data_IF_633731139462
#
_entry.id   IF_633731139462
#
_cell.length_a   1.000
_cell.length_b   1.000
_cell.length_c   1.000
_cell.angle_alpha   90.00
_cell.angle_beta   90.00
_cell.angle_gamma   90.00
#
_symmetry.space_group_name_H-M   'P 1'
#
loop_
_entity.id
_entity.type
_entity.pdbx_description
1 polymer ?
#
# COMPACT_ATOMS: atom_id res chain seq x y z
N UNK A 1 6.04 -3.47 24.19
CA UNK A 1 4.98 -5.02 24.41
C UNK A 1 6.07 -6.03 24.64
N UNK A 2 6.33 -6.74 23.45
CA UNK A 2 6.89 -7.78 23.58
C UNK A 2 8.32 -7.82 24.56
N UNK A 3 8.81 -6.36 24.81
CA UNK A 3 10.10 -6.28 25.90
C UNK A 3 9.58 -6.30 26.90
N UNK A 4 8.28 -6.01 27.09
CA UNK A 4 7.59 -6.23 28.64
C UNK A 4 7.79 -7.53 28.96
N UNK A 5 7.09 -8.71 28.24
CA UNK A 5 6.86 -10.09 28.29
C UNK A 5 8.28 -10.49 28.68
N UNK A 6 9.02 -10.28 27.63
CA UNK A 6 10.56 -10.38 27.75
C UNK A 6 11.45 -10.46 28.98
N UNK A 7 10.56 -8.85 29.59
CA UNK A 7 11.43 -9.03 30.99
C UNK A 7 10.31 -9.60 32.46
N UNK A 8 9.38 -9.78 31.89
CA UNK A 8 8.62 -10.86 32.82
C UNK A 8 8.48 -12.46 32.29
N UNK A 9 9.59 -12.95 31.61
CA UNK A 9 9.96 -14.26 31.24
C UNK A 9 9.36 -14.60 30.87
N UNK A 10 8.35 -13.99 30.18
CA UNK A 10 6.93 -14.99 29.36
C UNK A 10 7.65 -15.26 28.22
N UNK A 11 8.52 -14.34 27.74
CA UNK A 11 8.89 -14.65 26.19
C UNK A 11 10.70 -14.56 25.88
N UNK A 12 11.06 -15.27 25.67
CA UNK A 12 12.56 -15.19 25.54
C UNK A 12 13.10 -14.78 23.73
N UNK A 13 12.57 -15.23 22.88
CA UNK A 13 13.26 -15.28 21.87
C UNK A 13 11.97 -14.68 21.03
N UNK A 14 11.98 -14.00 20.04
CA UNK A 14 11.01 -12.78 18.91
C UNK A 14 11.56 -12.91 17.78
N UNK A 15 10.49 -13.65 16.86
CA UNK A 15 10.49 -13.58 15.33
C UNK A 15 9.75 -12.43 15.16
N UNK A 16 10.44 -11.14 14.39
CA UNK A 16 9.61 -10.77 13.36
C UNK A 16 9.37 -10.64 12.34
N UNK A 17 8.24 -11.07 11.16
CA UNK A 17 7.75 -10.88 10.08
C UNK A 17 7.55 -9.87 9.47
N UNK A 18 8.62 -9.54 8.40
CA UNK A 18 7.98 -7.41 7.74
C UNK A 18 8.28 -7.49 6.26
N UNK A 19 7.83 -6.60 5.58
CA UNK A 19 8.59 -6.29 4.50
C UNK A 19 9.61 -6.05 4.10
N UNK A 20 10.43 -6.59 3.62
CA UNK A 20 11.64 -6.47 3.05
C UNK A 20 12.39 -4.66 3.44
N UNK A 21 12.00 -3.74 2.34
CA UNK A 21 12.02 -2.43 2.81
C UNK A 21 12.01 -2.07 4.48
N UNK A 22 11.71 -2.31 5.36
CA UNK A 22 11.56 -1.83 6.48
C UNK A 22 11.88 -2.82 8.10
N UNK A 23 13.09 -3.88 7.32
CA UNK A 23 13.40 -4.73 8.36
C UNK A 23 14.96 -4.04 9.05
N UNK A 24 15.65 -3.29 8.08
CA UNK A 24 16.82 -2.24 9.08
C UNK A 24 16.14 -1.04 9.25
N UNK A 25 15.56 -0.36 8.59
CA UNK A 25 15.20 0.86 8.63
C UNK A 25 13.62 1.35 9.75
N UNK A 26 13.32 0.11 9.60
CA UNK A 26 12.12 1.01 10.73
C UNK A 26 12.34 -0.48 11.77
N UNK A 27 12.08 -1.95 11.81
CA UNK A 27 11.89 -2.27 12.87
C UNK A 27 13.56 -2.66 14.07
N UNK A 28 14.90 -3.05 13.01
CA UNK A 28 16.33 -2.92 13.49
C UNK A 28 16.31 -1.37 14.48
N UNK A 29 16.21 0.01 13.65
CA UNK A 29 16.45 1.26 14.21
C UNK A 29 14.98 0.95 15.02
N UNK A 30 14.30 1.31 15.36
CA UNK A 30 13.17 0.75 16.22
C UNK A 30 13.55 0.31 17.41
N UNK A 31 14.24 -0.85 17.43
CA UNK A 31 14.12 -1.91 18.73
C UNK A 31 15.66 -1.44 19.28
N UNK A 32 16.42 -0.62 19.01
CA UNK A 32 17.71 0.07 19.01
C UNK A 32 17.12 1.20 19.80
N UNK A 33 16.18 1.97 19.19
CA UNK A 33 16.17 3.16 20.37
C UNK A 33 15.08 2.54 21.16
N UNK A 34 14.08 2.18 21.13
CA UNK A 34 13.20 1.71 22.15
C UNK A 34 13.39 0.41 23.24
N UNK A 35 14.39 -0.16 22.68
CA UNK A 35 15.26 -1.49 23.15
C UNK A 35 16.61 -1.39 23.66
N UNK A 36 17.59 -0.55 23.43
CA UNK A 36 19.46 -0.48 22.90
C UNK A 36 19.71 -1.62 23.93
N UNK A 37 18.88 -2.49 24.78
CA UNK A 37 19.33 -3.46 26.13
C UNK A 37 19.32 -4.88 25.67
N UNK A 38 18.78 -4.99 23.79
CA UNK A 38 18.24 -6.02 23.36
C UNK A 38 18.78 -6.32 22.32
N UNK A 39 19.94 -7.63 21.95
CA UNK A 39 20.41 -8.10 20.66
C UNK A 39 19.12 -8.16 19.57
N UNK A 40 19.65 -7.95 18.52
CA UNK A 40 18.54 -7.93 17.35
C UNK A 40 19.74 -8.25 16.00
N UNK A 41 19.26 -9.19 15.33
CA UNK A 41 19.48 -9.92 13.84
C UNK A 41 18.71 -9.59 12.52
N UNK A 42 18.78 -9.10 11.48
CA UNK A 42 18.58 -9.16 10.46
C UNK A 42 18.93 -10.35 9.51
N UNK A 43 18.01 -11.32 9.36
CA UNK A 43 18.05 -12.29 8.21
C UNK A 43 17.91 -12.30 6.83
N UNK A 44 18.47 -11.33 6.25
CA UNK A 44 18.43 -11.31 4.97
C UNK A 44 20.20 -11.92 4.30
N UNK A 45 19.68 -11.87 2.96
CA UNK A 45 20.85 -12.71 2.22
C UNK A 45 20.24 -13.94 1.41
N UNK A 46 21.71 -14.85 1.52
CA UNK A 46 21.15 -16.06 0.88
C UNK A 46 21.21 -17.33 1.80
N UNK A 47 20.39 -18.12 1.77
CA UNK A 47 19.97 -19.33 3.40
C UNK A 47 20.65 -19.61 3.68
N UNK A 48 22.00 -19.87 3.64
CA UNK A 48 23.06 -19.74 4.20
C UNK A 48 23.52 -19.29 5.14
N UNK A 49 23.27 -17.62 5.22
CA UNK A 49 23.84 -16.90 5.72
C UNK A 49 21.87 -16.43 6.51
N UNK A 50 21.27 -16.47 6.16
CA UNK A 50 19.84 -16.37 6.91
C UNK A 50 20.21 -17.55 8.18
N UNK A 51 19.88 -18.64 7.99
CA UNK A 51 20.07 -19.68 8.49
C UNK A 51 21.21 -19.57 10.00
N UNK A 52 22.35 -19.03 9.27
CA UNK A 52 23.51 -18.83 10.58
C UNK A 52 22.69 -17.47 11.60
N UNK A 53 22.40 -16.97 10.65
CA UNK A 53 21.79 -15.70 11.71
C UNK A 53 20.39 -16.11 12.46
N UNK A 54 20.23 -17.15 12.26
CA UNK A 54 18.65 -17.72 12.73
C UNK A 54 19.25 -18.40 13.97
N UNK A 55 20.37 -19.17 14.02
CA UNK A 55 21.09 -19.96 14.63
C UNK A 55 21.52 -19.03 15.78
N UNK A 56 22.11 -18.07 15.99
CA UNK A 56 22.37 -16.75 16.69
C UNK A 56 21.55 -16.82 18.17
N UNK A 57 22.29 -16.50 19.53
CA UNK A 57 21.62 -16.58 20.09
C UNK A 57 21.02 -14.91 20.73
N UNK A 58 20.00 -14.26 19.78
CA UNK A 58 19.88 -13.29 19.76
C UNK A 58 18.24 -13.35 20.23
N UNK A 59 17.71 -12.21 20.86
CA UNK A 59 16.48 -12.15 21.08
C UNK A 59 15.64 -11.46 20.27
N UNK A 60 15.96 -10.87 19.29
CA UNK A 60 15.48 -10.54 18.39
C UNK A 60 15.93 -10.62 16.93
N UNK A 61 15.01 -11.54 15.96
CA UNK A 61 15.36 -11.83 14.42
C UNK A 61 14.49 -11.21 14.06
N UNK A 62 14.51 -10.22 12.88
CA UNK A 62 13.95 -9.92 11.52
C UNK A 62 14.00 -10.56 10.65
N UNK A 63 13.00 -10.73 9.63
CA UNK A 63 13.18 -11.53 8.41
C UNK A 63 12.26 -10.83 7.50
N UNK A 64 12.10 -10.99 6.04
CA UNK A 64 11.11 -11.16 5.09
C UNK A 64 9.79 -11.96 4.93
N UNK A 65 9.15 -11.75 4.50
CA UNK A 65 7.88 -12.97 4.03
C UNK A 65 8.72 -14.14 3.45
N UNK A 66 9.33 -13.66 1.92
CA UNK A 66 10.01 -15.04 1.23
C UNK A 66 11.28 -15.29 1.99
N UNK A 67 11.95 -14.72 2.55
CA UNK A 67 12.91 -15.47 3.30
C UNK A 67 12.04 -16.26 4.71
N UNK A 68 10.93 -17.07 5.03
CA UNK A 68 10.58 -17.80 6.21
C UNK A 68 10.74 -18.43 5.14
N UNK A 69 10.18 -18.85 4.19
CA UNK A 69 9.99 -19.73 3.01
C UNK A 69 11.39 -20.43 3.21
N UNK A 70 12.60 -19.95 2.98
CA UNK A 70 13.55 -20.54 2.78
C UNK A 70 14.19 -20.89 3.94
N UNK A 71 14.41 -20.46 4.90
CA UNK A 71 14.75 -21.24 6.33
C UNK A 71 13.40 -21.58 7.40
N UNK A 72 12.55 -21.95 6.52
CA UNK A 72 11.27 -22.32 7.59
C UNK A 72 11.54 -23.20 8.82
N UNK A 73 12.98 -24.37 8.25
CA UNK A 73 12.79 -25.56 9.02
C UNK A 73 14.05 -24.87 10.20
N UNK A 74 14.98 -23.74 10.25
CA UNK A 74 15.59 -23.18 11.01
C UNK A 74 14.95 -22.58 12.07
N UNK A 75 14.17 -22.19 11.70
CA UNK A 75 12.53 -20.89 12.12
C UNK A 75 12.24 -21.81 12.75
N UNK A 76 11.62 -23.37 12.64
CA UNK A 76 10.66 -23.84 13.52
C UNK A 76 11.74 -24.61 14.67
N UNK A 77 13.05 -24.90 14.51
CA UNK A 77 13.93 -24.93 15.61
C UNK A 77 14.73 -23.93 16.27
N UNK A 78 14.27 -23.02 15.91
CA UNK A 78 14.77 -21.78 16.54
C UNK A 78 14.55 -21.34 17.84
N UNK A 79 13.96 -22.21 17.97
CA UNK A 79 13.20 -21.60 20.06
C UNK A 79 12.65 -20.12 20.12
N UNK A 80 11.70 -19.85 18.85
CA UNK A 80 10.51 -18.43 19.20
C UNK A 80 9.86 -18.49 19.66
N UNK A 81 9.43 -17.73 20.66
CA UNK A 81 8.59 -17.77 21.72
C UNK A 81 7.13 -17.04 21.33
N UNK A 82 7.74 -15.98 20.16
CA UNK A 82 6.56 -15.04 20.17
C UNK A 82 7.11 -14.89 18.69
N UNK A 83 5.56 -14.90 17.53
CA UNK A 83 6.19 -14.57 16.16
C UNK A 83 5.34 -13.28 15.83
N UNK A 84 5.82 -12.22 15.29
CA UNK A 84 5.22 -10.63 14.95
C UNK A 84 5.06 -10.45 13.72
N UNK A 85 3.81 -10.47 13.41
CA UNK A 85 3.44 -10.52 11.60
C UNK A 85 3.37 -9.13 11.42
N UNK A 86 4.53 -8.32 10.67
CA UNK A 86 3.66 -6.74 10.61
C UNK A 86 3.02 -7.08 8.65
N UNK A 87 2.03 -5.97 8.79
CA UNK A 87 1.20 -5.71 7.41
C UNK A 87 0.92 -7.16 7.25
N UNK A 88 -0.14 -7.96 8.07
CA UNK A 88 -0.44 -8.71 8.44
C UNK A 88 -1.49 -9.60 6.78
N UNK A 89 -1.97 -8.28 6.04
CA UNK A 89 -2.84 -8.55 4.88
C UNK A 89 -1.98 -9.44 3.97
N UNK A 90 -0.64 -10.02 3.79
CA UNK A 90 0.61 -10.59 3.21
C UNK A 90 -0.11 -12.25 3.35
N UNK A 91 -1.19 -12.35 4.22
CA UNK A 91 -1.08 -13.47 5.04
C UNK A 91 -2.93 -13.91 5.27
N UNK A 92 -3.69 -12.74 4.23
CA UNK A 92 -5.45 -12.87 3.97
C UNK A 92 -5.84 -14.27 3.13
N UNK A 93 -4.92 -15.15 2.71
CA UNK A 93 -5.49 -16.14 2.16
C UNK A 93 -4.51 -17.70 2.65
N UNK A 94 -5.40 -18.00 2.97
CA UNK A 94 -5.03 -19.69 3.88
C UNK A 94 -4.79 -20.31 2.36
N UNK A 95 -4.81 -20.10 1.25
CA UNK A 95 -3.93 -21.48 0.45
C UNK A 95 -2.64 -21.19 -0.40
N UNK A 96 -2.12 -20.02 0.51
CA UNK A 96 -1.30 -19.15 -0.48
C UNK A 96 0.14 -20.68 0.16
N UNK A 97 1.38 -20.70 -0.25
CA UNK A 97 2.26 -21.15 0.19
C UNK A 97 2.45 -20.30 1.15
N UNK A 98 3.09 -18.88 1.17
CA UNK A 98 3.30 -18.53 2.99
C UNK A 98 2.72 -18.69 3.74
N UNK A 99 0.93 -18.99 3.66
CA UNK A 99 0.26 -18.95 5.03
C UNK A 99 0.89 -20.43 5.06
N UNK A 100 0.56 -21.35 4.50
CA UNK A 100 0.76 -22.52 4.73
C UNK A 100 1.86 -23.05 5.58
N UNK A 101 3.47 -22.39 5.19
CA UNK A 101 4.69 -22.28 5.77
C UNK A 101 4.67 -21.54 6.89
N UNK A 102 3.93 -20.32 7.12
CA UNK A 102 3.86 -19.71 8.99
C UNK A 102 3.06 -20.61 9.43
N UNK A 103 1.86 -21.28 9.42
CA UNK A 103 1.03 -21.91 9.85
C UNK A 103 2.04 -23.67 10.08
N UNK A 104 2.56 -23.48 9.51
CA UNK A 104 3.46 -25.09 9.66
C UNK A 104 4.76 -25.11 10.77
N UNK A 105 5.42 -23.46 10.70
CA UNK A 105 6.80 -23.20 11.68
C UNK A 105 6.03 -22.86 13.41
N UNK A 106 4.61 -22.67 13.31
CA UNK A 106 4.09 -22.21 14.76
C UNK A 106 3.63 -23.66 15.46
N UNK A 107 4.43 -23.74 16.67
CA UNK A 107 4.32 -24.36 18.19
C UNK A 107 2.75 -24.01 18.32
N UNK A 108 2.10 -25.18 19.41
CA UNK A 108 1.42 -24.87 20.18
C UNK A 108 1.03 -23.70 21.30
N UNK A 109 2.93 -23.85 21.84
CA UNK A 109 2.77 -22.63 22.68
C UNK A 109 3.67 -21.29 22.46
N UNK A 110 3.72 -20.84 20.55
CA UNK A 110 3.83 -19.97 19.60
C UNK A 110 2.94 -18.58 20.43
N UNK A 111 2.89 -17.90 20.86
CA UNK A 111 2.18 -16.31 20.58
C UNK A 111 2.63 -15.92 18.96
N UNK A 112 0.96 -15.83 18.64
CA UNK A 112 1.32 -14.96 17.17
C UNK A 112 0.68 -13.49 17.62
N UNK A 113 1.64 -12.74 17.37
CA UNK A 113 1.15 -11.22 16.46
C UNK A 113 0.77 -10.67 16.14
N UNK A 114 -0.55 -10.48 14.82
CA UNK A 114 -0.75 -10.31 13.37
C UNK A 114 -0.69 -8.91 13.29
N UNK A 115 0.14 -7.81 12.90
CA UNK A 115 -0.16 -6.34 13.14
C UNK A 115 -1.16 -5.86 11.35
N UNK A 116 -2.00 -5.37 11.44
CA UNK A 116 -2.56 -4.89 9.93
C UNK A 116 -3.44 -3.27 10.49
N UNK A 117 -3.30 -2.59 9.92
CA UNK A 117 -4.27 -1.68 10.05
C UNK A 117 -5.53 -1.45 8.79
N UNK A 118 -5.56 -2.65 8.13
CA UNK A 118 -7.06 -3.22 7.38
C UNK A 118 -7.21 -4.49 7.52
N UNK A 119 -7.34 -5.17 8.31
CA UNK A 119 -7.87 -7.21 8.07
C UNK A 119 -8.73 -7.44 6.95
N UNK A 120 -9.47 -6.54 6.70
CA UNK A 120 -10.45 -6.73 5.64
C UNK A 120 -10.76 -6.02 4.09
N UNK A 121 -9.50 -5.29 3.90
CA UNK A 121 -9.20 -4.59 2.83
C UNK A 121 -10.33 -3.91 1.65
N UNK A 122 -9.81 -5.05 0.80
CA UNK A 122 -10.56 -5.14 -0.30
C UNK A 122 -12.15 -5.66 -0.10
N UNK A 123 -12.57 -7.23 1.16
CA UNK A 123 -13.42 -7.56 0.84
C UNK A 123 -13.47 -8.44 2.32
N UNK A 124 -14.83 -8.44 2.98
CA UNK A 124 -15.28 -8.89 4.21
C UNK A 124 -14.65 -10.52 4.16
N UNK A 125 -13.52 -11.32 3.13
CA UNK A 125 -13.24 -12.44 3.02
C UNK A 125 -12.37 -12.49 3.66
N UNK A 126 -11.31 -11.00 2.89
CA UNK A 126 -10.03 -11.44 3.48
C UNK A 126 -9.31 -11.50 4.91
N UNK A 127 -10.38 -11.42 5.50
CA UNK A 127 -9.90 -11.87 7.53
C UNK A 127 -10.31 -13.36 7.35
N UNK A 128 -10.23 -13.90 6.51
CA UNK A 128 -11.07 -15.56 7.13
C UNK A 128 -9.04 -15.65 7.41
N UNK A 129 -7.95 -15.95 6.24
CA UNK A 129 -6.82 -16.53 6.78
C UNK A 129 -6.00 -15.78 7.94
N UNK A 130 -6.41 -14.17 8.21
CA UNK A 130 -5.68 -13.99 9.48
C UNK A 130 -6.33 -14.69 10.57
N UNK A 131 -7.60 -14.59 10.52
CA UNK A 131 -8.86 -15.47 11.43
C UNK A 131 -8.69 -17.20 11.68
N UNK A 132 -8.03 -17.69 11.22
CA UNK A 132 -7.66 -18.57 10.91
C UNK A 132 -6.79 -19.06 11.45
N UNK A 133 -5.51 -18.05 11.29
CA UNK A 133 -4.43 -18.44 12.07
C UNK A 133 -4.52 -18.08 13.73
N UNK A 134 -5.23 -17.13 13.77
CA UNK A 134 -5.21 -16.27 15.07
C UNK A 134 -6.29 -16.94 15.80
N UNK A 135 -7.20 -17.29 15.47
CA UNK A 135 -8.71 -17.80 16.21
C UNK A 135 -9.30 -18.84 15.26
N UNK A 136 -8.38 -19.92 15.10
CA UNK A 136 -8.86 -21.69 14.26
C UNK A 136 -10.09 -21.57 14.61
N UNK A 137 -10.59 -21.24 15.75
CA UNK A 137 -12.13 -22.33 15.91
C UNK A 137 -12.96 -21.40 15.77
N UNK A 138 -12.90 -19.68 15.70
CA UNK A 138 -14.19 -18.80 15.82
C UNK A 138 -14.29 -18.58 13.57
N UNK A 139 -13.62 -19.66 13.16
CA UNK A 139 -13.92 -19.68 11.37
C UNK A 139 -14.22 -21.04 10.90
N UNK A 140 -15.07 -21.31 10.02
CA UNK A 140 -15.29 -22.38 9.50
C UNK A 140 -13.89 -22.99 9.01
N UNK A 141 -13.58 -24.62 8.67
CA UNK A 141 -12.55 -24.97 8.34
C UNK A 141 -12.56 -24.72 6.69
N UNK A 142 -13.75 -24.22 6.14
CA UNK A 142 -13.53 -23.65 4.80
C UNK A 142 -13.21 -22.21 4.47
N UNK A 143 -12.28 -21.74 3.54
CA UNK A 143 -13.20 -20.57 3.00
C UNK A 143 -13.81 -20.32 2.25
N UNK A 144 -14.47 -21.31 1.36
CA UNK A 144 -15.39 -21.33 0.68
C UNK A 144 -16.79 -20.65 2.08
N UNK A 145 -16.65 -21.30 2.54
CA UNK A 145 -18.21 -21.46 3.79
C UNK A 145 -18.30 -20.26 4.80
N UNK A 146 -16.69 -19.49 5.15
CA UNK A 146 -16.55 -18.88 5.81
C UNK A 146 -17.26 -17.07 4.32
N UNK A 147 -16.89 -17.23 3.05
CA UNK A 147 -17.58 -16.32 2.41
C UNK A 147 -18.87 -16.08 2.44
N UNK A 148 -19.46 -17.32 2.18
CA UNK A 148 -21.15 -17.65 2.12
C UNK A 148 -21.48 -17.39 3.49
N UNK A 149 -20.89 -17.01 4.57
CA UNK A 149 -21.19 -16.45 6.04
C UNK A 149 -21.75 -14.74 6.16
N UNK A 150 -19.94 -13.96 5.19
CA UNK A 150 -19.89 -13.05 4.88
C UNK A 150 -20.61 -11.91 3.54
N UNK A 151 -20.73 -13.11 2.47
CA UNK A 151 -20.98 -12.68 1.47
C UNK A 151 -22.09 -12.79 0.90
N UNK A 152 -23.39 -12.26 0.05
CA UNK A 152 -24.14 -12.67 -0.65
C UNK A 152 -23.54 -12.82 -1.87
N UNK A 153 -24.40 -14.41 -2.96
CA UNK A 153 -24.02 -14.91 -4.13
C UNK A 153 -25.03 -13.87 -5.06
N UNK A 154 -25.04 -12.69 -6.04
CA UNK A 154 -25.98 -12.00 -6.86
C UNK A 154 -26.34 -13.41 -8.02
N UNK A 155 -24.85 -13.41 -8.72
CA UNK A 155 -24.74 -14.30 -9.95
C UNK A 155 -23.21 -14.90 -9.78
N UNK A 156 -23.37 -16.11 -10.54
CA UNK A 156 -21.44 -17.02 -10.28
C UNK A 156 -20.38 -16.12 -10.37
N UNK A 157 -20.32 -14.87 -10.90
CA UNK A 157 -19.41 -13.73 -10.76
C UNK A 157 -19.59 -12.75 -10.13
N UNK A 158 -20.62 -12.54 -9.24
CA UNK A 158 -20.67 -11.31 -8.46
C UNK A 158 -21.40 -11.65 -7.08
N UNK A 159 -20.71 -11.13 -5.80
CA UNK A 159 -20.78 -11.43 -5.02
C UNK A 159 -21.05 -9.89 -3.67
N UNK A 160 -21.41 -9.62 -3.00
CA UNK A 160 -21.74 -8.46 -2.17
C UNK A 160 -21.79 -8.93 -0.97
N UNK A 161 -21.27 -7.66 -0.35
CA UNK A 161 -21.44 -7.97 1.57
C UNK A 161 -22.35 -7.87 2.21
N UNK A 162 -22.75 -9.22 2.89
CA UNK A 162 -23.96 -9.04 3.87
C UNK A 162 -24.07 -7.65 4.63
N UNK A 163 -25.08 -7.38 5.32
CA UNK A 163 -25.19 -5.84 6.20
C UNK A 163 -24.64 -5.89 7.55
N UNK A 164 -24.26 -7.51 8.00
CA UNK A 164 -23.69 -7.91 9.25
C UNK A 164 -22.38 -8.20 9.15
N UNK A 165 -21.81 -8.30 7.44
CA UNK A 165 -20.22 -8.56 7.00
C UNK A 165 -19.45 -8.43 8.32
N UNK A 166 -19.79 -7.00 8.76
CA UNK A 166 -18.42 -6.48 9.14
C UNK A 166 -18.43 -6.51 10.86
N UNK A 167 -19.36 -7.00 11.40
CA UNK A 167 -19.74 -7.29 12.88
C UNK A 167 -19.45 -9.06 12.75
N UNK A 168 -19.71 -9.67 11.67
CA UNK A 168 -19.20 -11.16 11.47
C UNK A 168 -17.56 -11.05 11.60
N UNK A 169 -16.76 -10.15 10.68
CA UNK A 169 -15.43 -9.94 10.54
C UNK A 169 -15.43 -9.63 12.26
N UNK A 170 -15.34 -8.63 12.51
CA UNK A 170 -15.33 -8.55 13.96
C UNK A 170 -15.24 -9.47 14.79
N UNK A 171 -16.13 -10.25 15.31
CA UNK A 171 -16.18 -11.37 16.12
C UNK A 171 -15.24 -12.34 15.61
N UNK A 172 -15.00 -12.54 14.41
CA UNK A 172 -13.98 -14.07 14.09
C UNK A 172 -12.76 -13.30 14.31
N UNK A 173 -11.71 -12.29 14.58
CA UNK A 173 -10.60 -11.74 14.17
C UNK A 173 -10.36 -11.24 16.52
N UNK A 174 -11.47 -11.60 17.11
CA UNK A 174 -11.24 -11.40 18.34
C UNK A 174 -10.28 -12.71 18.74
N UNK A 175 -9.09 -12.16 19.90
CA UNK A 175 -9.15 -11.34 20.53
C UNK A 175 -8.19 -9.83 20.04
N UNK A 176 -8.67 -9.67 18.70
CA UNK A 176 -7.85 -8.69 18.18
C UNK A 176 -8.57 -6.94 19.05
N UNK A 177 -7.40 -5.94 19.12
CA UNK A 177 -7.09 -4.59 19.39
C UNK A 177 -7.45 -4.05 18.17
N UNK A 178 -8.03 -2.96 18.60
CA UNK A 178 -7.67 -2.03 17.74
C UNK A 178 -7.85 -0.68 18.56
N UNK A 179 -6.70 0.36 17.68
CA UNK A 179 -6.57 1.71 18.19
C UNK A 179 -6.47 2.42 16.68
N UNK A 180 -7.47 3.45 16.79
CA UNK A 180 -7.67 4.60 15.57
C UNK A 180 -6.65 5.44 15.93
N UNK A 181 -6.43 6.44 14.82
CA UNK A 181 -4.96 7.17 15.14
C UNK A 181 -5.31 8.75 15.93
N UNK A 182 -6.75 8.53 15.64
CA UNK A 182 -7.86 10.22 16.76
C UNK A 182 -7.42 9.87 18.01
N UNK A 183 -7.18 8.43 18.38
CA UNK A 183 -7.67 7.97 19.93
C UNK A 183 -6.00 7.95 20.57
N UNK A 184 -5.27 7.94 19.66
CA UNK A 184 -3.26 7.47 19.80
C UNK A 184 -2.71 8.91 19.63
N UNK A 185 -3.20 9.94 18.68
CA UNK A 185 -2.02 10.52 17.84
C UNK A 185 -3.21 12.21 18.53
N UNK A 186 -2.35 12.96 18.60
CA UNK A 186 -2.69 14.48 18.49
C UNK A 186 -2.17 15.14 17.07
N UNK A 187 -2.56 14.81 15.97
CA UNK A 187 -2.50 15.36 14.73
C UNK A 187 -3.07 16.60 14.33
N UNK A 188 -1.93 17.15 13.33
CA UNK A 188 -2.87 18.56 12.70
C UNK A 188 -4.18 17.79 11.81
N UNK A 189 -4.92 18.67 11.29
CA UNK A 189 -5.89 18.27 10.95
C UNK A 189 -5.27 18.19 9.10
N UNK A 190 -6.28 17.19 8.39
CA UNK A 190 -5.89 16.35 6.62
C UNK A 190 -7.26 16.93 6.09
N UNK A 191 -7.02 17.73 5.07
CA UNK A 191 -8.08 18.14 3.92
C UNK A 191 -7.54 17.71 3.02
N UNK A 192 -8.92 17.58 2.12
CA UNK A 192 -8.47 16.96 0.40
C UNK A 192 -9.10 17.65 -0.09
N UNK A 193 -7.98 18.43 -1.13
CA UNK A 193 -8.65 19.27 -1.76
C UNK A 193 -8.87 19.06 -3.64
N UNK A 194 -9.70 19.38 -4.24
CA UNK A 194 -10.22 18.72 -5.79
C UNK A 194 -9.05 19.58 -6.28
N UNK A 195 -8.66 19.82 -7.42
CA UNK A 195 -7.77 20.96 -8.26
C UNK A 195 -8.34 20.09 -10.14
N UNK A 196 -9.48 21.33 -10.47
CA UNK A 196 -9.34 20.29 -12.13
C UNK A 196 -8.43 20.86 -13.01
N UNK A 197 -8.51 19.94 -14.07
CA UNK A 197 -7.12 19.77 -14.69
C UNK A 197 -7.76 19.82 -16.44
N UNK A 198 -7.58 20.83 -16.92
CA UNK A 198 -7.77 20.65 -18.57
C UNK A 198 -6.86 19.08 -19.64
N UNK A 199 -7.67 18.16 -19.49
CA UNK A 199 -6.51 17.75 -20.89
C UNK A 199 -6.37 18.61 -22.42
N UNK A 200 -5.28 18.53 -22.94
CA UNK A 200 -4.80 18.64 -24.01
C UNK A 200 -5.52 18.51 -24.99
N UNK A 201 -5.52 19.42 -26.26
CA UNK A 201 -6.24 19.02 -27.48
C UNK A 201 -5.83 17.46 -28.09
N UNK A 202 -4.94 17.19 -27.89
CA UNK A 202 -4.20 16.00 -28.00
C UNK A 202 -4.40 14.45 -27.21
N UNK A 203 -4.88 14.63 -25.84
CA UNK A 203 -4.93 13.95 -24.94
C UNK A 203 -6.66 13.76 -24.78
N UNK A 204 -7.48 14.81 -25.26
CA UNK A 204 -8.65 14.57 -25.39
C UNK A 204 -8.90 13.81 -26.80
N UNK A 205 -8.20 13.86 -28.01
CA UNK A 205 -8.43 12.92 -29.20
C UNK A 205 -8.80 11.51 -29.09
N UNK A 206 -7.29 10.97 -28.06
CA UNK A 206 -6.95 10.08 -27.97
C UNK A 206 -7.80 9.06 -26.65
N UNK A 207 -8.40 9.96 -26.24
CA UNK A 207 -8.93 9.55 -24.57
C UNK A 207 -10.42 9.39 -25.17
N UNK A 208 -11.03 10.02 -26.22
CA UNK A 208 -12.39 10.01 -26.73
C UNK A 208 -12.28 8.75 -27.66
N UNK A 209 -10.99 8.14 -28.42
CA UNK A 209 -10.86 7.79 -29.23
C UNK A 209 -10.95 6.23 -29.02
N UNK A 210 -10.20 6.13 -27.49
CA UNK A 210 -10.13 4.86 -26.45
C UNK A 210 -11.48 4.74 -26.11
N UNK A 211 -12.18 5.53 -25.21
CA UNK A 211 -13.62 5.60 -25.16
C UNK A 211 -14.34 4.89 -26.13
N UNK A 212 -14.44 5.23 -27.05
CA UNK A 212 -15.35 5.09 -28.29
C UNK A 212 -15.18 3.40 -28.77
N UNK A 213 -13.50 3.16 -28.57
CA UNK A 213 -13.38 1.62 -29.25
C UNK A 213 -13.51 1.10 -27.89
N UNK A 214 -13.43 1.14 -26.86
CA UNK A 214 -14.11 0.47 -25.37
C UNK A 214 -15.49 0.04 -25.31
N UNK A 215 -16.32 1.32 -25.98
CA UNK A 215 -17.91 1.11 -26.16
C UNK A 215 -18.35 -0.05 -26.91
N UNK A 216 -17.52 -0.09 -28.37
CA UNK A 216 -17.53 -0.84 -29.33
C UNK A 216 -17.49 -2.61 -28.85
N UNK A 217 -16.43 -2.74 -28.14
CA UNK A 217 -16.27 -3.99 -28.23
C UNK A 217 -17.25 -4.22 -26.76
N UNK A 218 -17.61 -3.18 -25.87
CA UNK A 218 -18.65 -3.14 -24.85
C UNK A 218 -20.42 -4.02 -25.50
N UNK A 219 -20.53 -3.57 -26.76
CA UNK A 219 -21.77 -3.89 -27.13
C UNK A 219 -21.71 -5.40 -28.03
N UNK A 220 -20.79 -5.57 -27.82
CA UNK A 220 -20.39 -7.11 -29.17
C UNK A 220 -20.20 -8.34 -27.91
N UNK A 221 -19.98 -7.86 -26.66
CA UNK A 221 -19.57 -9.09 -25.51
C UNK A 221 -19.64 -8.44 -24.43
N UNK A 222 -19.86 -9.77 -23.29
CA UNK A 222 -20.09 -9.90 -22.55
C UNK A 222 -18.50 -8.83 -21.76
N UNK A 223 -18.71 -8.11 -20.97
CA UNK A 223 -17.12 -7.48 -20.51
C UNK A 223 -16.51 -8.31 -19.38
N UNK A 224 -15.92 -8.80 -19.47
CA UNK A 224 -15.17 -8.87 -18.28
C UNK A 224 -14.47 -7.89 -17.48
N UNK A 225 -14.22 -8.78 -15.49
CA UNK A 225 -13.71 -7.15 -15.30
C UNK A 225 -12.23 -7.19 -15.59
N UNK A 226 -11.47 -7.80 -16.09
CA UNK A 226 -9.96 -8.08 -16.61
C UNK A 226 -9.96 -6.60 -17.89
N UNK A 227 -10.88 -7.16 -18.77
CA UNK A 227 -11.06 -5.61 -19.79
C UNK A 227 -11.69 -4.37 -19.38
N UNK A 228 -12.17 -4.48 -18.26
CA UNK A 228 -12.35 -3.25 -18.03
C UNK A 228 -11.57 -2.40 -16.95
N UNK A 229 -10.81 -3.41 -15.96
CA UNK A 229 -9.48 -2.52 -15.20
C UNK A 229 -8.43 -2.28 -16.67
N UNK A 230 -7.99 -2.56 -17.72
CA UNK A 230 -7.29 -2.82 -18.60
C UNK A 230 -7.40 -1.22 -19.38
N UNK A 231 -8.58 -1.32 -19.27
CA UNK A 231 -9.53 0.16 -19.91
C UNK A 231 -9.57 1.18 -19.50
N UNK A 232 -9.79 0.65 -18.27
CA UNK A 232 -9.98 2.16 -16.97
C UNK A 232 -8.57 2.73 -17.37
N UNK A 233 -7.23 1.36 -17.01
CA UNK A 233 -6.05 1.72 -16.55
C UNK A 233 -5.00 2.41 -17.88
N UNK A 234 -5.52 2.42 -19.10
CA UNK A 234 -5.59 3.33 -20.21
C UNK A 234 -5.75 4.59 -20.19
N UNK A 235 -7.21 4.92 -19.89
CA UNK A 235 -7.31 5.81 -19.92
C UNK A 235 -6.97 6.95 -18.76
N UNK A 236 -6.50 6.31 -17.69
CA UNK A 236 -6.12 7.16 -16.36
C UNK A 236 -4.41 6.89 -17.22
N UNK A 237 -4.15 6.49 -17.92
CA UNK A 237 -3.01 6.85 -18.38
C UNK A 237 -2.07 7.91 -19.17
N UNK A 238 -3.40 7.84 -20.56
CA UNK A 238 -3.66 9.02 -21.09
C UNK A 238 -3.96 10.42 -20.24
N UNK A 239 -4.95 10.37 -19.55
CA UNK A 239 -5.14 11.49 -18.73
C UNK A 239 -3.68 12.01 -17.74
N UNK A 240 -2.74 11.12 -17.71
CA UNK A 240 -1.06 11.24 -16.46
C UNK A 240 -0.15 11.84 -17.54
N UNK A 241 -0.47 11.92 -19.14
CA UNK A 241 0.37 12.41 -19.80
C UNK A 241 1.28 11.37 -20.69
N UNK A 242 0.99 9.63 -20.51
CA UNK A 242 1.82 8.78 -21.25
C UNK A 242 0.63 8.10 -21.39
N UNK A 243 0.88 6.90 -22.26
CA UNK A 243 0.25 5.65 -22.63
C UNK A 243 0.98 4.53 -23.03
N UNK A 244 1.01 3.30 -22.40
CA UNK A 244 1.68 2.03 -23.34
C UNK A 244 0.60 1.79 -24.68
N UNK A 245 1.46 1.18 -25.86
CA UNK A 245 0.75 0.95 -26.81
C UNK A 245 0.94 -0.17 -26.75
N UNK A 246 0.00 -1.27 -27.71
CA UNK A 246 -0.05 -2.58 -27.39
C UNK A 246 1.09 -3.66 -27.90
N UNK A 247 1.81 -2.33 -29.20
CA UNK A 247 3.31 -2.96 -29.38
C UNK A 247 4.49 -2.61 -28.50
N UNK A 248 4.30 -2.15 -27.36
CA UNK A 248 5.05 -2.03 -25.89
C UNK A 248 5.91 -0.37 -26.22
N UNK A 249 5.41 0.17 -26.82
CA UNK A 249 6.21 1.53 -27.27
C UNK A 249 4.99 2.25 -26.27
N UNK A 250 5.82 3.52 -26.47
CA UNK A 250 4.80 4.62 -25.39
C UNK A 250 4.78 6.43 -25.96
N UNK A 251 3.40 6.41 -26.21
CA UNK A 251 3.21 7.51 -26.51
C UNK A 251 2.73 8.66 -25.25
N UNK A 252 3.51 9.81 -25.56
CA UNK A 252 3.32 10.94 -24.88
C UNK A 252 2.89 11.75 -25.46
N UNK A 253 1.89 12.63 -24.02
CA UNK A 253 1.66 13.52 -24.79
C UNK A 253 1.82 14.77 -23.66
N UNK A 254 1.54 15.89 -24.58
CA UNK A 254 1.92 17.33 -23.19
C UNK A 254 1.06 17.66 -22.36
N UNK A 255 2.16 18.01 -21.19
CA UNK A 255 1.48 17.91 -19.92
C UNK A 255 1.29 19.50 -19.12
N UNK A 256 1.19 20.65 -20.30
CA UNK A 256 1.43 21.90 -19.81
C UNK A 256 0.21 21.84 -18.40
N UNK A 257 -0.50 21.52 -19.43
CA UNK A 257 -2.17 22.37 -18.11
C UNK A 257 -2.37 21.79 -17.08
N UNK A 258 -1.86 20.64 -16.40
CA UNK A 258 -1.59 19.64 -15.24
C UNK A 258 -0.58 20.24 -14.93
N UNK A 259 0.54 20.19 -15.27
CA UNK A 259 1.66 20.94 -14.66
C UNK A 259 1.58 22.47 -14.26
N UNK A 260 1.12 22.82 -15.04
CA UNK A 260 0.62 24.38 -14.30
C UNK A 260 -0.36 24.57 -12.90
N UNK A 261 -0.97 23.16 -12.85
CA UNK A 261 -2.08 23.25 -12.01
C UNK A 261 -1.31 22.84 -10.78
N UNK A 262 -0.35 22.03 -10.78
CA UNK A 262 1.23 21.46 -10.17
C UNK A 262 2.25 22.02 -9.38
N UNK A 263 2.43 23.22 -10.44
CA UNK A 263 3.57 24.59 -9.74
C UNK A 263 2.39 25.47 -9.15
N UNK A 264 1.66 25.54 -9.54
CA UNK A 264 0.47 26.48 -8.59
C UNK A 264 0.31 25.90 -7.26
N UNK A 265 0.19 24.66 -6.95
CA UNK A 265 0.37 24.19 -5.49
C UNK A 265 1.58 23.87 -4.62
N UNK A 266 2.26 24.03 -6.00
CA UNK A 266 4.11 23.71 -5.30
C UNK A 266 4.66 24.73 -4.79
N UNK A 267 4.35 26.51 -5.21
CA UNK A 267 4.07 27.96 -4.86
C UNK A 267 2.93 27.88 -3.81
N UNK A 268 2.20 27.72 -3.51
CA UNK A 268 0.74 27.78 -2.57
C UNK A 268 1.54 26.83 -1.50
N UNK A 269 2.02 26.33 -1.65
CA UNK A 269 2.98 24.97 -0.36
C UNK A 269 3.99 25.60 0.33
N UNK A 270 3.75 25.96 1.87
CA UNK A 270 4.33 26.37 2.46
C UNK A 270 6.08 25.81 3.65
N UNK A 271 5.80 24.04 3.17
CA UNK A 271 6.69 23.30 3.51
C UNK A 271 7.33 22.32 1.84
N UNK A 272 7.90 21.60 2.22
CA UNK A 272 7.99 20.56 0.78
C UNK A 272 7.15 19.31 0.47
N UNK A 273 6.91 18.71 -0.56
CA UNK A 273 5.42 18.84 -1.36
C UNK A 273 6.14 17.01 -1.73
N UNK A 274 4.84 16.39 -1.48
CA UNK A 274 4.91 14.67 -2.08
C UNK A 274 3.88 14.57 -3.52
N UNK A 275 4.74 14.47 -4.36
CA UNK A 275 3.81 13.83 -5.59
C UNK A 275 3.87 12.70 -6.20
N UNK A 276 2.40 12.08 -5.90
CA UNK A 276 2.44 10.51 -6.19
C UNK A 276 1.96 10.81 -7.39
N UNK A 277 3.27 9.57 -8.60
CA UNK A 277 2.92 9.24 -10.04
C UNK A 277 2.78 7.49 -10.48
N UNK A 278 1.63 7.45 -10.59
CA UNK A 278 1.53 6.28 -10.30
C UNK A 278 2.25 4.80 -11.51
N UNK A 279 2.36 6.14 -13.08
CA UNK A 279 3.04 5.54 -14.20
C UNK A 279 4.17 6.10 -14.58
N UNK A 280 5.19 5.49 -14.28
CA UNK A 280 6.73 5.77 -14.66
C UNK A 280 7.39 6.21 -15.59
N UNK A 281 6.47 6.37 -16.91
CA UNK A 281 7.00 7.37 -18.28
C UNK A 281 6.02 8.54 -18.04
N UNK A 282 5.32 8.90 -17.06
CA UNK A 282 4.85 10.07 -16.64
C UNK A 282 5.27 11.00 -15.01
N UNK A 283 6.18 9.83 -14.36
CA UNK A 283 7.39 10.52 -13.79
C UNK A 283 8.37 11.33 -14.22
N UNK A 284 8.95 10.46 -15.94
CA UNK A 284 10.14 10.64 -15.94
C UNK A 284 9.67 12.05 -16.43
N UNK A 285 8.78 12.49 -17.58
CA UNK A 285 8.00 13.75 -18.46
C UNK A 285 7.80 14.33 -17.23
N UNK A 286 7.49 14.76 -16.36
CA UNK A 286 7.32 15.62 -14.94
C UNK A 286 8.63 15.74 -13.90
N UNK A 287 9.03 15.01 -13.72
CA UNK A 287 10.29 15.10 -13.17
C UNK A 287 11.33 16.00 -14.16
N UNK A 288 11.83 16.04 -15.72
CA UNK A 288 12.51 16.85 -16.19
C UNK A 288 12.01 17.84 -16.67
N UNK A 289 10.71 18.09 -16.34
CA UNK A 289 10.10 19.82 -16.11
C UNK A 289 10.18 20.06 -14.85
N UNK A 290 9.87 19.54 -13.91
CA UNK A 290 10.49 20.14 -12.69
C UNK A 290 11.63 20.67 -12.35
N UNK A 291 12.45 19.69 -12.81
CA UNK A 291 13.92 19.94 -12.86
C UNK A 291 14.67 21.70 -13.73
N UNK A 292 13.82 21.15 -14.73
CA UNK A 292 14.63 22.62 -15.85
C UNK A 292 13.74 24.10 -15.44
N UNK A 293 12.45 23.73 -14.70
CA UNK A 293 12.33 24.90 -14.11
C UNK A 293 12.77 25.33 -12.56
N UNK A 294 14.08 24.48 -12.10
CA UNK A 294 14.49 24.95 -11.07
C UNK A 294 14.07 24.22 -9.68
N UNK A 295 13.29 23.54 -9.82
CA UNK A 295 12.80 22.96 -8.51
C UNK A 295 13.36 21.41 -8.25
N UNK A 296 13.78 21.67 -7.16
CA UNK A 296 15.16 20.54 -6.54
C UNK A 296 14.18 19.61 -6.26
N UNK A 297 14.22 18.19 -6.65
CA UNK A 297 12.93 17.29 -7.39
C UNK A 297 14.06 15.68 -7.30
N UNK A 298 13.69 14.97 -6.67
CA UNK A 298 14.07 13.63 -6.41
C UNK A 298 13.20 12.91 -6.82
N UNK A 299 13.55 11.24 -6.88
CA UNK A 299 12.46 10.46 -7.25
C UNK A 299 12.66 9.28 -6.82
N UNK A 300 11.46 8.49 -6.08
CA UNK A 300 11.54 7.02 -5.44
C UNK A 300 10.51 6.38 -6.71
N UNK A 301 11.44 5.22 -7.15
CA UNK A 301 10.32 4.07 -8.04
C UNK A 301 10.82 2.92 -8.13
N UNK A 302 10.28 1.96 -8.74
CA UNK A 302 11.02 0.64 -8.36
C UNK A 302 12.32 0.23 -8.69
N UNK A 303 13.21 0.63 -9.61
CA UNK A 303 14.52 0.91 -9.99
C UNK A 303 15.70 1.51 -9.34
N UNK A 304 14.89 2.25 -8.62
CA UNK A 304 16.04 2.66 -6.82
C UNK A 304 16.64 1.64 -6.33
N UNK A 305 17.83 1.72 -5.60
CA UNK A 305 17.66 0.69 -4.98
C UNK A 305 17.60 1.01 -3.61
N UNK A 306 17.63 0.26 -2.33
CA UNK A 306 17.36 0.05 -1.59
C UNK A 306 18.26 0.84 -0.65
N UNK A 307 19.85 1.27 -0.51
CA UNK A 307 20.50 2.04 0.22
C UNK A 307 19.76 3.30 -0.69
N UNK A 308 20.06 3.84 -2.15
CA UNK A 308 19.49 5.09 -2.33
C UNK A 308 18.69 5.69 -1.88
N UNK A 309 17.69 4.37 -2.05
CA UNK A 309 16.08 5.27 -1.11
C UNK A 309 16.04 5.44 -0.11
N UNK A 310 16.78 4.67 1.09
CA UNK A 310 17.05 5.59 2.51
C UNK A 310 17.71 6.76 2.66
N UNK A 311 18.65 6.73 1.54
CA UNK A 311 19.50 7.65 1.03
C UNK A 311 18.36 9.29 0.87
N UNK A 312 17.72 9.08 -0.14
CA UNK A 312 16.84 9.62 -0.50
C UNK A 312 16.01 10.83 0.47
N UNK A 313 15.18 9.22 0.87
CA UNK A 313 14.11 10.24 2.04
C UNK A 313 14.78 10.85 3.66
N UNK A 314 16.01 10.36 3.78
CA UNK A 314 16.71 10.74 4.92
C UNK A 314 16.97 12.35 4.62
N UNK A 315 17.38 12.37 3.36
CA UNK A 315 17.73 13.88 2.39
C UNK A 315 16.19 14.51 2.82
N UNK A 316 15.42 13.99 2.08
CA UNK A 316 14.33 14.79 2.03
C UNK A 316 13.57 15.29 3.58
N UNK A 317 13.67 14.42 4.44
CA UNK A 317 13.75 14.95 5.70
C UNK A 317 14.05 15.69 6.65
N UNK A 318 15.46 16.11 6.35
CA UNK A 318 16.74 16.60 7.03
C UNK A 318 17.28 17.32 6.51
N UNK A 319 17.04 17.67 5.01
CA UNK A 319 18.21 19.18 4.63
C UNK A 319 16.83 19.91 3.98
N UNK A 320 16.99 20.71 3.61
CA UNK A 320 16.47 22.10 2.69
C UNK A 320 16.09 21.32 1.47
N UNK A 321 16.86 20.95 0.90
CA UNK A 321 16.91 20.01 -1.21
C UNK A 321 16.85 18.69 -0.76
N UNK A 322 15.60 18.14 -1.42
CA UNK A 322 14.55 18.45 -2.63
C UNK A 322 13.56 19.10 -1.87
N UNK A 323 12.99 19.90 -3.15
CA UNK A 323 11.98 20.58 -2.76
C UNK A 323 10.51 19.54 -2.47
N UNK A 324 10.76 18.77 -3.79
CA UNK A 324 9.93 17.97 -4.41
C UNK A 324 9.93 16.19 -4.29
N UNK A 325 9.53 15.74 -3.58
CA UNK A 325 9.67 13.90 -4.29
C UNK A 325 8.43 13.47 -5.05
N UNK A 326 8.83 13.04 -6.21
CA UNK A 326 8.40 12.29 -6.94
C UNK A 326 8.59 11.06 -6.65
N UNK A 327 6.86 10.17 -6.48
CA UNK A 327 7.24 8.83 -5.72
C UNK A 327 6.41 7.92 -6.22
N UNK A 328 6.58 6.95 -7.12
CA UNK A 328 5.74 5.73 -7.24
C UNK A 328 5.00 5.13 -6.12
N UNK A 329 3.55 5.37 -5.98
CA UNK A 329 3.20 5.00 -5.13
C UNK A 329 3.29 3.56 -4.28
N UNK A 330 3.73 2.21 -5.26
CA UNK A 330 3.72 0.80 -4.60
C UNK A 330 5.04 1.39 -3.43
N UNK A 331 6.34 2.20 -4.59
CA UNK A 331 7.50 1.85 -3.85
C UNK A 331 7.13 2.75 -2.83
N UNK A 332 6.95 3.69 -1.89
CA UNK A 332 6.34 4.40 -0.73
C UNK A 332 5.79 3.35 0.03
N UNK A 333 5.03 1.99 -0.02
CA UNK A 333 3.84 1.45 0.63
C UNK A 333 4.72 0.84 2.26
N UNK A 334 6.14 1.03 2.45
CA UNK A 334 6.28 0.75 3.67
C UNK A 334 7.36 1.56 4.53
N UNK A 335 6.49 1.86 5.81
CA UNK A 335 7.56 1.88 7.00
C UNK A 335 8.21 3.46 6.66
N UNK A 336 7.87 4.18 6.27
CA UNK A 336 8.82 5.73 5.88
C UNK A 336 8.26 6.98 6.41
N UNK A 337 8.38 7.66 7.23
CA UNK A 337 7.93 9.21 7.82
C UNK A 337 8.49 10.46 6.87
N UNK A 338 7.67 10.76 6.46
CA UNK A 338 7.74 11.92 5.66
C UNK A 338 6.97 13.52 5.78
N UNK A 339 7.32 13.82 7.29
CA UNK A 339 6.66 14.74 7.86
C UNK A 339 6.90 16.17 7.68
N UNK A 340 8.43 16.38 6.86
CA UNK A 340 9.08 17.35 6.53
C UNK A 340 7.74 18.09 5.09
N UNK A 341 6.94 17.09 4.70
CA UNK A 341 6.16 17.52 3.51
C UNK A 341 5.08 17.58 4.29
N UNK A 342 4.16 18.71 4.05
CA UNK A 342 2.72 18.89 4.76
C UNK A 342 1.26 18.73 2.97
N UNK A 343 2.09 18.87 2.35
CA UNK A 343 1.31 18.71 0.97
C UNK A 343 1.31 17.20 0.35
N UNK A 344 0.55 16.62 0.11
CA UNK A 344 0.59 15.60 -0.74
C UNK A 344 -0.07 16.09 -2.49
N UNK A 345 0.58 15.80 -3.38
CA UNK A 345 -0.40 15.97 -4.90
C UNK A 345 -0.44 14.26 -5.30
N UNK A 346 -1.50 14.25 -5.37
CA UNK A 346 -2.16 12.81 -6.47
C UNK A 346 -1.78 13.57 -7.88
N UNK A 347 -0.74 13.39 -8.84
CA UNK A 347 -0.52 13.34 -10.45
C UNK A 347 -1.88 12.84 -10.95
N UNK A 348 -2.11 11.17 -10.88
CA UNK A 348 -3.69 10.57 -11.28
C UNK A 348 -3.69 9.42 -10.26
N UNK A 349 -4.91 9.05 -10.32
CA UNK A 349 -5.48 8.09 -8.93
C UNK A 349 -4.68 6.53 -8.99
N UNK A 350 -4.56 5.96 -8.15
CA UNK A 350 -4.39 4.69 -7.79
C UNK A 350 -5.65 3.56 -7.76
N UNK A 351 -6.05 2.87 -8.32
CA UNK A 351 -6.94 1.90 -7.72
C UNK A 351 -6.63 1.39 -6.68
N UNK A 352 -5.88 1.22 -6.02
CA UNK A 352 -5.69 0.51 -4.63
C UNK A 352 -6.15 1.43 -3.62
N UNK A 353 -7.74 0.96 -2.56
CA UNK A 353 -7.77 2.34 -1.82
C UNK A 353 -6.75 2.10 -0.13
N UNK A 354 -5.74 1.27 -0.18
CA UNK A 354 -4.91 0.60 0.64
C UNK A 354 -3.84 1.62 0.24
N UNK A 355 -3.15 1.50 -0.86
CA UNK A 355 -2.04 1.96 -1.49
C UNK A 355 -2.04 3.65 -1.00
N UNK A 356 -3.50 4.03 -1.37
CA UNK A 356 -3.88 5.34 -1.32
C UNK A 356 -3.47 5.58 0.25
N UNK A 357 -4.65 4.96 1.07
CA UNK A 357 -4.50 5.51 2.19
C UNK A 357 -3.12 5.83 3.29
N UNK A 358 -1.92 4.28 2.75
CA UNK A 358 -1.38 4.11 3.36
C UNK A 358 -0.06 5.67 2.63
N UNK A 359 0.01 5.92 1.79
CA UNK A 359 0.54 6.92 0.92
C UNK A 359 0.70 8.27 1.23
N UNK A 360 -1.01 8.27 1.77
CA UNK A 360 -1.56 9.74 2.36
C UNK A 360 -0.56 9.58 4.26
N UNK A 361 -0.73 8.56 4.79
CA UNK A 361 -0.23 8.17 6.04
C UNK A 361 1.37 8.54 6.39
N UNK A 362 1.81 8.54 4.89
CA UNK A 362 3.02 8.85 5.23
C UNK A 362 3.59 10.38 5.50
N UNK A 363 2.76 11.23 5.15
CA UNK A 363 2.88 12.98 5.49
C UNK A 363 2.20 13.10 7.09
N UNK A 364 0.62 12.57 6.96
CA UNK A 364 0.18 12.48 8.57
C UNK A 364 0.20 11.89 9.36
N UNK A 365 1.26 11.31 10.16
CA UNK A 365 1.52 10.63 11.06
C UNK A 365 2.38 11.14 12.43
N UNK A 366 3.15 10.59 13.60
CA UNK A 366 3.00 11.14 14.36
C UNK A 366 4.51 11.91 13.83
N UNK A 367 4.97 13.35 14.96
CA UNK A 367 6.08 14.11 14.18
C UNK A 367 5.62 15.27 13.27
N UNK A 368 4.35 15.06 12.77
CA UNK A 368 3.38 16.23 11.66
C UNK A 368 3.05 17.32 12.73
N UNK A 369 3.48 18.41 12.43
CA UNK A 369 3.54 19.74 12.63
C UNK A 369 2.40 20.85 12.58
N UNK A 370 2.58 20.73 10.99
CA UNK A 370 1.58 21.30 10.11
C UNK A 370 0.20 20.83 9.51
N UNK A 371 -0.44 21.43 9.46
CA UNK A 371 -1.98 21.27 8.45
C UNK A 371 -1.70 20.56 7.28
N UNK A 372 -1.95 19.45 7.23
CA UNK A 372 -1.85 18.58 6.04
C UNK A 372 -2.79 18.90 4.79
N UNK A 373 -2.71 18.66 3.11
CA UNK A 373 -3.40 18.79 2.67
C UNK A 373 -3.07 17.75 1.55
N UNK A 374 -3.94 17.30 1.29
CA UNK A 374 -3.60 16.15 -0.02
C UNK A 374 -4.77 16.50 -1.20
N UNK A 375 -4.23 16.94 -2.73
CA UNK A 375 -4.43 17.48 -3.56
C UNK A 375 -5.14 16.37 -4.54
N UNK A 376 -6.06 16.44 -5.22
CA UNK A 376 -6.12 15.23 -5.90
C UNK A 376 -6.83 16.06 -7.45
N UNK A 377 -5.51 15.91 -8.61
CA UNK A 377 -5.38 16.33 -9.78
C UNK A 377 -6.36 15.53 -11.10
N UNK A 378 -7.55 16.33 -11.24
CA UNK A 378 -8.72 15.35 -11.97
C UNK A 378 -8.78 16.45 -13.11
N UNK A 379 -8.68 15.60 -14.61
CA UNK A 379 -8.79 15.89 -16.02
C UNK A 379 -9.62 15.16 -16.45
N UNK A 380 -9.91 14.44 -16.36
CA UNK A 380 -10.67 13.40 -16.89
C UNK A 380 -12.14 12.67 -16.10
N UNK A 381 -13.10 12.35 -16.84
CA UNK A 381 -14.24 11.32 -16.05
C UNK A 381 -13.30 9.82 -15.75
N UNK A 382 -12.96 9.51 -15.79
CA UNK A 382 -12.27 8.23 -15.45
C UNK A 382 -11.08 8.67 -13.83
N UNK A 383 -10.40 9.89 -14.42
CA UNK A 383 -9.95 10.25 -12.67
C UNK A 383 -11.07 10.48 -11.66
N UNK A 384 -12.32 11.66 -11.73
CA UNK A 384 -12.81 11.74 -11.17
C UNK A 384 -13.84 10.89 -10.74
N UNK A 385 -14.10 9.41 -11.20
CA UNK A 385 -14.85 8.38 -10.73
C UNK A 385 -14.10 7.88 -9.70
N UNK A 386 -12.41 7.33 -10.10
CA UNK A 386 -11.51 6.66 -8.91
C UNK A 386 -11.44 7.13 -7.90
N UNK A 387 -11.02 8.84 -7.80
CA UNK A 387 -11.19 9.44 -6.51
C UNK A 387 -12.93 9.42 -5.92
N UNK A 388 -13.80 9.64 -6.95
CA UNK A 388 -14.45 9.05 -5.88
C UNK A 388 -15.20 8.13 -5.31
N UNK A 389 -14.58 7.27 -5.51
CA UNK A 389 -14.75 5.89 -4.92
C UNK A 389 -13.39 5.79 -3.85
N UNK A 390 -12.31 6.29 -4.02
CA UNK A 390 -11.15 6.33 -2.77
C UNK A 390 -11.49 7.08 -1.84
N UNK A 391 -12.60 8.70 -1.52
CA UNK A 391 -13.27 9.35 -1.08
C UNK A 391 -14.24 8.47 -0.59
N UNK A 392 -14.99 7.78 -0.98
CA UNK A 392 -16.03 6.87 -0.29
C UNK A 392 -15.61 5.84 0.27
N UNK A 393 -14.26 5.42 0.34
CA UNK A 393 -13.38 4.21 0.84
C UNK A 393 -14.00 3.13 0.19
N UNK A 394 -14.43 2.89 -1.06
CA UNK A 394 -15.46 2.09 -1.48
C UNK A 394 -14.30 1.39 -2.10
N UNK A 395 -13.59 -0.15 -2.19
CA UNK A 395 -12.89 -0.92 -3.12
C UNK A 395 -13.45 -0.81 -4.53
N UNK A 396 -11.94 -0.54 -5.57
CA UNK A 396 -12.59 -0.02 -6.71
C UNK A 396 -12.88 -1.45 -7.38
N UNK A 397 -12.05 -2.31 -7.47
CA UNK A 397 -12.02 -4.03 -7.55
C UNK A 397 -13.49 -4.68 -7.55
N UNK A 398 -14.33 -4.18 -6.58
CA UNK A 398 -15.50 -4.86 -6.46
C UNK A 398 -16.65 -4.02 -7.45
N UNK A 399 -16.44 -2.62 -7.79
CA UNK A 399 -17.13 -1.26 -9.06
C UNK A 399 -16.77 -2.00 -10.05
N UNK A 400 -15.41 -2.26 -10.43
CA UNK A 400 -14.65 -1.85 -11.85
C UNK A 400 -15.64 -1.66 -12.85
N UNK A 401 -16.41 -2.79 -12.94
CA UNK A 401 -17.79 -3.28 -14.06
C UNK A 401 -18.62 -2.42 -14.30
N UNK A 402 -18.77 -1.75 -12.69
CA UNK A 402 -19.98 -0.62 -12.59
C UNK A 402 -19.36 0.49 -13.37
N UNK A 403 -18.19 1.02 -12.82
CA UNK A 403 -17.46 1.94 -13.16
C UNK A 403 -17.15 2.34 -14.57
N UNK A 404 -16.85 1.16 -14.90
CA UNK A 404 -16.74 1.43 -16.57
C UNK A 404 -17.29 1.53 -17.42
N UNK A 405 -18.70 0.92 -16.55
CA UNK A 405 -19.81 0.90 -17.62
C UNK A 405 -20.44 2.77 -17.70
N UNK A 406 -20.55 3.66 -16.22
CA UNK A 406 -20.75 4.50 -16.43
C UNK A 406 -19.69 5.45 -16.67
N UNK A 407 -18.52 5.23 -17.36
CA UNK A 407 -17.38 6.46 -18.16
C UNK A 407 -17.97 5.62 -19.47
N UNK A 408 -18.30 4.89 -20.07
CA UNK A 408 -18.69 4.62 -21.34
C UNK A 408 -19.70 5.25 -21.48
N UNK A 409 -20.82 5.70 -20.52
CA UNK A 409 -22.01 6.03 -20.95
C UNK A 409 -21.73 7.65 -21.62
#
# INVERSE_FOLDING_TARGET
ASDFLMQQGKVNRVLVICPLSIMDSAWRNDLFDFAPHRTVAVAHGEAKKRKSIIEQNTDYVVINYDGVEIVSESIKNGGFDLVIVDEATHYKNAQTRRWKTLNKILRDNTWLWMMTGTPAAQSPVDAYGLAKMVNPTAVPRFGGTFRDMVMTKITNFKWIPKADATNTVHRVLQPAIRFTKDECLDLPSMTYVKRAVELTRQQKKYYEQLKRKLVLEVTGEQVTAVNAAVGMNKLLQISSGAVYTDDGATLEFDIKHRYKVLREVIDESSQKVLVFVPFKHAINILTDRLRKDGISTEIIQGSVSAPARTSIFKQFQEATSPRVLVIQPASAAHGVTLTAANTVVWWSPVSSLETYAQANARVHRSGQKHKCTVVQLQGSDAEKHVYRLLDNRINIHTKITDLYKEILD
#
